data_IF_216166166945
#
_entry.id   IF_216166166945
#
_cell.length_a   1.000
_cell.length_b   1.000
_cell.length_c   1.000
_cell.angle_alpha   90.00
_cell.angle_beta   90.00
_cell.angle_gamma   90.00
#
_symmetry.space_group_name_H-M   'P 1'
#
loop_
_entity.id
_entity.type
_entity.pdbx_description
1 polymer ?
#
# COMPACT_ATOMS: atom_id res chain seq x y z
N UNK A 1 8.51 -11.85 -21.92
CA UNK A 1 9.66 -11.18 -21.62
C UNK A 1 10.35 -10.15 -22.11
N UNK A 2 10.90 -10.25 -24.09
CA UNK A 2 11.45 -10.13 -24.71
C UNK A 2 10.90 -8.76 -25.73
N UNK A 3 9.70 -9.11 -25.86
CA UNK A 3 9.14 -7.82 -26.37
C UNK A 3 8.77 -6.94 -25.71
N UNK A 4 8.55 -7.04 -24.20
CA UNK A 4 8.82 -5.67 -23.48
C UNK A 4 9.78 -4.61 -23.26
N UNK A 5 11.08 -4.62 -24.13
CA UNK A 5 12.30 -4.15 -23.46
C UNK A 5 12.51 -3.63 -25.33
N UNK A 6 11.52 -3.78 -26.51
CA UNK A 6 11.69 -3.67 -27.89
C UNK A 6 10.63 -2.52 -27.96
N UNK A 7 9.31 -2.36 -27.26
CA UNK A 7 8.33 -1.63 -28.27
C UNK A 7 7.75 -0.16 -26.70
N UNK A 8 7.92 0.88 -27.02
CA UNK A 8 7.43 1.60 -26.07
C UNK A 8 5.36 1.95 -26.62
N UNK A 9 5.01 1.18 -27.60
CA UNK A 9 3.69 1.28 -27.23
C UNK A 9 3.05 0.01 -26.38
N UNK A 10 1.98 -0.25 -25.40
CA UNK A 10 1.59 -0.95 -24.65
C UNK A 10 -0.06 -1.39 -25.35
N UNK A 11 0.43 -2.92 -25.86
CA UNK A 11 -0.44 -3.36 -27.14
C UNK A 11 -1.64 -4.06 -26.20
N UNK A 12 -2.74 -4.47 -26.79
CA UNK A 12 -4.14 -4.74 -26.36
C UNK A 12 -4.18 -5.36 -25.53
N UNK A 13 -3.38 -6.66 -25.17
CA UNK A 13 -3.68 -7.85 -24.57
C UNK A 13 -2.28 -7.68 -23.12
N UNK A 14 -2.06 -6.00 -23.00
CA UNK A 14 -0.49 -6.10 -21.84
C UNK A 14 -1.58 -6.33 -20.60
N UNK A 15 -2.94 -5.98 -20.49
CA UNK A 15 -3.25 -6.02 -19.35
C UNK A 15 -2.90 -7.93 -18.71
N UNK A 16 -3.48 -8.89 -19.68
CA UNK A 16 -3.60 -10.19 -19.50
C UNK A 16 -2.09 -10.59 -19.50
N UNK A 17 -1.28 -9.87 -19.58
CA UNK A 17 0.30 -10.40 -19.73
C UNK A 17 0.83 -9.94 -17.74
N UNK A 18 0.06 -8.72 -17.22
CA UNK A 18 0.15 -8.40 -15.83
C UNK A 18 -0.82 -9.68 -15.14
N UNK A 19 -1.96 -9.80 -15.68
CA UNK A 19 -2.67 -10.87 -14.98
C UNK A 19 -2.01 -12.36 -14.42
N UNK A 20 -1.51 -12.71 -15.64
CA UNK A 20 -0.65 -14.14 -15.98
C UNK A 20 0.78 -13.78 -14.84
N UNK A 21 1.33 -12.75 -15.26
CA UNK A 21 2.73 -12.36 -14.15
C UNK A 21 2.09 -12.56 -12.80
N UNK A 22 0.52 -11.71 -12.25
CA UNK A 22 0.30 -11.61 -10.63
C UNK A 22 -0.17 -13.03 -10.57
N UNK A 23 -0.73 -13.92 -11.16
CA UNK A 23 -1.28 -15.41 -11.10
C UNK A 23 -0.05 -16.32 -10.91
N UNK A 24 1.13 -16.05 -11.32
CA UNK A 24 2.66 -16.72 -11.43
C UNK A 24 3.34 -15.98 -9.81
N UNK A 25 2.90 -15.26 -9.12
CA UNK A 25 3.91 -14.36 -8.78
C UNK A 25 3.78 -14.78 -7.36
N UNK A 26 4.85 -15.14 -6.33
CA UNK A 26 5.19 -16.09 -5.25
C UNK A 26 4.27 -15.42 -3.74
N UNK A 27 2.90 -16.01 -3.85
CA UNK A 27 2.45 -15.65 -2.26
C UNK A 27 2.44 -17.29 -1.85
N UNK A 28 4.04 -17.73 -1.45
CA UNK A 28 4.28 -18.48 -0.59
C UNK A 28 3.50 -18.75 0.49
N UNK A 29 2.88 -19.42 1.44
CA UNK A 29 2.30 -19.57 3.00
C UNK A 29 3.29 -18.97 3.72
N UNK A 30 4.08 -18.26 4.11
CA UNK A 30 4.98 -17.52 4.82
C UNK A 30 4.09 -17.33 6.68
N UNK A 31 2.70 -17.29 6.19
CA UNK A 31 2.07 -17.52 7.23
C UNK A 31 1.91 -18.91 7.92
N UNK A 32 2.27 -20.14 7.63
CA UNK A 32 2.48 -21.33 8.23
C UNK A 32 3.46 -21.99 8.79
N UNK A 33 4.97 -21.35 8.17
CA UNK A 33 6.31 -21.77 8.54
C UNK A 33 6.74 -20.60 9.24
N UNK A 34 6.17 -19.74 9.27
CA UNK A 34 6.74 -18.55 10.22
C UNK A 34 6.26 -19.35 12.07
N UNK A 35 5.35 -19.85 12.00
CA UNK A 35 4.92 -20.69 13.21
C UNK A 35 6.04 -21.46 13.79
N UNK A 36 6.76 -22.35 12.81
CA UNK A 36 7.55 -23.17 13.38
C UNK A 36 9.68 -22.38 13.02
N UNK A 37 9.43 -20.97 12.53
CA UNK A 37 10.84 -20.77 12.77
C UNK A 37 10.78 -19.91 14.01
N UNK A 38 10.04 -19.11 14.01
CA UNK A 38 10.12 -17.75 15.09
C UNK A 38 10.95 -18.38 16.47
N UNK A 39 10.96 -19.41 16.54
CA UNK A 39 11.27 -20.41 18.13
C UNK A 39 12.58 -19.93 18.42
N UNK A 40 13.65 -19.72 17.41
CA UNK A 40 15.27 -20.02 16.89
C UNK A 40 15.67 -18.73 16.61
N UNK A 41 15.13 -17.65 16.33
CA UNK A 41 16.45 -16.76 16.00
C UNK A 41 15.80 -15.02 16.53
N UNK A 42 16.40 -15.33 17.40
CA UNK A 42 16.29 -13.70 18.66
C UNK A 42 17.79 -13.04 18.04
N UNK A 43 17.32 -12.13 18.15
CA UNK A 43 18.26 -10.60 18.22
C UNK A 43 19.35 -10.79 16.95
N UNK A 44 19.60 -9.46 15.98
CA UNK A 44 20.15 -8.34 16.48
C UNK A 44 19.80 -7.09 15.28
N UNK A 45 19.97 -5.81 15.57
CA UNK A 45 19.19 -4.44 15.14
C UNK A 45 18.40 -4.40 14.60
N UNK A 46 17.41 -3.07 14.34
CA UNK A 46 17.47 -2.12 14.81
C UNK A 46 15.77 -1.76 15.05
N UNK A 47 15.72 -1.33 16.12
CA UNK A 47 14.12 -1.44 16.91
C UNK A 47 13.91 0.52 16.93
N UNK A 48 14.05 1.15 16.30
CA UNK A 48 13.47 2.41 16.47
C UNK A 48 12.53 2.49 17.40
N UNK A 49 12.27 2.34 18.68
CA UNK A 49 11.38 2.52 20.16
C UNK A 49 11.33 4.14 19.82
N UNK A 50 9.85 4.53 19.62
CA UNK A 50 9.37 5.84 19.57
C UNK A 50 8.56 4.93 21.25
N UNK A 51 8.63 5.75 22.18
CA UNK A 51 8.17 5.29 23.40
C UNK A 51 6.66 6.13 23.41
N UNK A 52 5.46 5.67 23.41
CA UNK A 52 4.49 6.61 23.88
C UNK A 52 3.77 5.59 24.87
N UNK A 53 4.15 5.99 26.04
CA UNK A 53 3.45 5.62 27.43
C UNK A 53 2.37 6.20 27.25
N UNK A 54 1.03 5.34 26.96
CA UNK A 54 -0.42 5.33 28.54
C UNK A 54 -1.14 4.09 27.88
N UNK A 55 -1.33 3.33 28.96
CA UNK A 55 -2.59 2.34 29.39
C UNK A 55 -2.90 1.25 28.51
N UNK A 56 -2.80 -0.04 29.43
CA UNK A 56 -2.76 -1.09 29.23
C UNK A 56 -4.28 -1.48 29.14
N UNK A 57 -5.20 -1.71 28.01
CA UNK A 57 -6.15 -2.69 28.42
C UNK A 57 -6.09 -3.42 27.36
N UNK A 58 -6.34 -4.68 27.50
CA UNK A 58 -6.51 -6.05 26.65
C UNK A 58 -7.23 -5.93 25.56
N UNK A 59 -6.90 -6.34 24.23
CA UNK A 59 -8.05 -7.17 23.49
C UNK A 59 -7.22 -6.91 21.83
N UNK A 60 -6.82 -8.12 21.67
CA UNK A 60 -6.79 -9.00 20.25
C UNK A 60 -5.53 -8.35 19.72
N UNK A 61 -4.25 -9.24 20.23
CA UNK A 61 -3.19 -9.14 18.81
C UNK A 61 -4.07 -9.77 17.81
N UNK A 62 -4.41 -9.26 16.88
CA UNK A 62 -3.71 -9.20 15.71
C UNK A 62 -3.49 -8.08 14.89
N UNK A 63 -1.66 -8.45 15.18
CA UNK A 63 -0.71 -7.66 14.29
C UNK A 63 -0.62 -7.66 12.96
N UNK A 64 -1.82 -6.81 12.29
CA UNK A 64 -1.81 -6.96 10.58
C UNK A 64 -0.49 -6.95 10.20
N UNK A 65 -0.44 -8.33 9.67
CA UNK A 65 0.96 -8.86 9.03
C UNK A 65 1.58 -7.34 8.14
N UNK A 66 0.41 -6.92 7.38
CA UNK A 66 0.65 -5.39 6.92
C UNK A 66 1.48 -4.58 7.28
N UNK A 67 2.01 -3.51 8.60
CA UNK A 67 2.72 -3.03 8.76
C UNK A 67 3.85 -3.45 9.44
N UNK A 68 4.28 -4.67 8.58
CA UNK A 68 6.14 -5.13 8.43
C UNK A 68 6.81 -4.62 6.93
N UNK A 69 8.05 -3.96 7.02
CA UNK A 69 8.48 -3.97 6.21
C UNK A 69 9.48 -4.94 5.13
N UNK A 70 8.75 -5.20 4.31
CA UNK A 70 9.09 -6.25 3.05
C UNK A 70 10.61 -6.81 3.22
N UNK A 71 11.33 -7.93 3.19
CA UNK A 71 12.18 -7.64 2.67
C UNK A 71 12.04 -7.86 1.40
N UNK A 72 14.03 -6.82 1.26
CA UNK A 72 13.93 -6.40 -0.50
C UNK A 72 14.48 -7.82 -1.40
N UNK A 73 13.71 -8.00 -2.37
CA UNK A 73 13.14 -9.23 -3.24
C UNK A 73 15.14 -9.33 -4.18
N UNK A 74 15.75 -10.49 -4.19
CA UNK A 74 16.27 -10.07 -4.99
C UNK A 74 16.19 -9.93 -6.67
N UNK A 75 17.47 -9.16 -6.94
CA UNK A 75 16.97 -8.95 -8.98
C UNK A 75 17.39 -10.13 -8.97
N UNK A 76 16.51 -10.77 -10.14
CA UNK A 76 17.32 -12.16 -11.33
C UNK A 76 17.44 -11.71 -12.62
N UNK A 77 18.82 -11.92 -12.84
CA UNK A 77 19.28 -11.86 -14.20
C UNK A 77 19.04 -13.35 -14.95
N UNK A 78 17.87 -12.81 -16.13
CA UNK A 78 17.70 -14.13 -16.83
C UNK A 78 18.59 -14.91 -17.13
N UNK A 79 20.15 -14.74 -17.35
CA UNK A 79 20.94 -15.17 -17.81
C UNK A 79 22.03 -16.08 -16.99
N UNK A 80 21.59 -15.86 -16.03
CA UNK A 80 22.46 -16.39 -14.71
C UNK A 80 21.50 -17.46 -13.65
N UNK A 81 20.43 -17.82 -14.56
CA UNK A 81 19.09 -18.71 -13.54
C UNK A 81 19.87 -19.85 -13.42
N UNK A 82 19.71 -20.79 -12.58
CA UNK A 82 20.00 -21.89 -12.09
C UNK A 82 19.13 -22.81 -12.95
N UNK A 83 19.38 -24.01 -13.30
CA UNK A 83 18.14 -25.02 -13.74
C UNK A 83 17.31 -25.36 -13.19
N UNK A 84 17.13 -25.35 -11.52
CA UNK A 84 15.54 -24.94 -10.71
C UNK A 84 15.11 -24.06 -10.75
N UNK A 85 15.61 -22.88 -11.25
CA UNK A 85 15.03 -21.51 -11.32
C UNK A 85 14.63 -21.59 -12.31
N UNK A 86 14.71 -21.93 -13.18
CA UNK A 86 14.07 -21.51 -14.68
C UNK A 86 12.63 -22.62 -14.90
N UNK A 87 12.54 -23.33 -13.98
CA UNK A 87 11.84 -24.53 -13.81
C UNK A 87 10.30 -23.84 -13.13
N UNK A 88 10.78 -22.81 -12.15
CA UNK A 88 9.76 -22.36 -11.24
C UNK A 88 8.82 -21.03 -11.68
N UNK A 89 7.79 -21.00 -11.99
CA UNK A 89 6.87 -20.13 -12.88
C UNK A 89 7.27 -18.28 -11.94
N UNK A 90 7.42 -18.74 -10.73
CA UNK A 90 7.39 -17.86 -9.46
C UNK A 90 8.72 -16.64 -10.27
N UNK A 91 9.80 -17.69 -10.33
CA UNK A 91 10.98 -16.79 -11.00
C UNK A 91 11.01 -15.99 -12.43
N UNK A 92 10.27 -16.66 -13.27
CA UNK A 92 9.34 -15.86 -14.05
C UNK A 92 8.74 -14.64 -14.04
N UNK A 93 7.91 -14.71 -12.93
CA UNK A 93 6.86 -13.59 -12.38
C UNK A 93 7.58 -12.70 -11.91
N UNK A 94 8.79 -12.79 -11.01
CA UNK A 94 9.74 -11.92 -10.40
C UNK A 94 10.12 -10.82 -11.81
N UNK A 95 10.86 -11.54 -12.52
CA UNK A 95 11.30 -11.15 -13.83
C UNK A 95 10.57 -10.17 -14.25
N UNK A 96 9.31 -10.65 -14.84
CA UNK A 96 8.09 -10.01 -15.26
C UNK A 96 8.00 -8.52 -14.75
N UNK A 97 7.67 -8.45 -12.87
CA UNK A 97 7.90 -7.43 -12.53
C UNK A 97 8.85 -6.11 -12.43
N UNK A 98 10.08 -6.96 -12.93
CA UNK A 98 11.07 -6.12 -13.19
C UNK A 98 11.09 -5.77 -14.29
N UNK A 99 10.70 -6.53 -15.02
CA UNK A 99 10.52 -5.90 -16.76
C UNK A 99 9.81 -4.05 -16.57
N UNK A 100 8.62 -5.03 -15.70
CA UNK A 100 7.45 -3.48 -15.66
C UNK A 100 8.25 -2.61 -15.19
N UNK A 101 8.85 -2.50 -14.06
CA UNK A 101 9.29 -1.53 -13.77
C UNK A 101 10.39 -0.70 -14.33
N UNK A 102 11.33 -1.71 -15.15
CA UNK A 102 12.17 -1.40 -16.12
C UNK A 102 11.63 -0.14 -16.88
N UNK A 103 10.23 -0.67 -17.63
CA UNK A 103 9.51 -0.29 -18.50
C UNK A 103 8.83 0.96 -18.27
N UNK A 104 8.18 0.82 -16.95
CA UNK A 104 7.57 2.20 -16.45
C UNK A 104 8.56 3.52 -15.71
N UNK A 105 9.02 3.97 -16.87
CA UNK A 105 10.20 4.99 -16.25
C UNK A 105 9.47 6.35 -16.01
N UNK A 106 8.54 6.83 -17.05
CA UNK A 106 7.71 7.52 -16.98
C UNK A 106 6.18 7.49 -16.36
N UNK A 107 5.72 8.90 -15.63
CA UNK A 107 4.15 8.24 -15.40
C UNK A 107 3.36 7.72 -15.69
N UNK A 108 3.21 7.87 -17.22
CA UNK A 108 1.85 7.56 -17.84
C UNK A 108 2.22 6.51 -18.71
N UNK A 109 3.29 5.81 -18.55
CA UNK A 109 3.89 3.86 -18.44
C UNK A 109 3.36 3.47 -16.97
N UNK A 110 3.66 4.19 -16.19
CA UNK A 110 3.51 3.68 -14.96
C UNK A 110 2.05 3.65 -14.40
N UNK A 111 1.55 4.33 -14.87
CA UNK A 111 -0.30 4.11 -15.06
C UNK A 111 -0.64 2.89 -15.67
N UNK A 112 -0.15 2.46 -16.82
CA UNK A 112 -0.81 1.60 -17.48
C UNK A 112 -0.09 0.28 -17.06
N UNK A 113 0.65 0.11 -16.33
CA UNK A 113 1.03 -0.77 -15.30
C UNK A 113 0.26 -0.78 -14.48
N UNK A 114 0.18 0.47 -13.51
CA UNK A 114 -0.63 -0.23 -12.68
C UNK A 114 -2.28 -0.11 -12.67
N UNK A 115 -2.80 0.12 -13.11
CA UNK A 115 -3.95 0.25 -13.33
C UNK A 115 -4.41 -1.18 -13.89
N UNK A 116 -4.06 -1.90 -14.32
CA UNK A 116 -4.72 -3.34 -14.28
C UNK A 116 -4.03 -4.40 -13.00
N UNK A 117 -3.40 -3.79 -12.62
CA UNK A 117 -2.90 -4.25 -11.06
C UNK A 117 -3.27 -4.08 -10.24
N UNK A 118 -4.07 -2.72 -10.26
CA UNK A 118 -5.20 -2.84 -8.82
C UNK A 118 -6.74 -3.10 -9.37
N UNK A 119 -7.27 -3.40 -10.28
CA UNK A 119 -8.14 -4.17 -10.98
C UNK A 119 -8.38 -5.60 -10.72
N UNK A 120 -6.95 -6.00 -10.59
CA UNK A 120 -6.63 -7.28 -10.34
C UNK A 120 -6.36 -7.53 -8.82
N UNK A 121 -6.09 -6.98 -8.09
CA UNK A 121 -6.62 -7.07 -6.64
C UNK A 121 -7.58 -6.33 -6.49
N UNK A 122 -8.17 -5.85 -6.86
CA UNK A 122 -9.88 -5.52 -6.34
C UNK A 122 -10.60 -6.78 -6.96
N UNK A 123 -10.81 -7.39 -7.90
CA UNK A 123 -11.73 -8.19 -8.12
C UNK A 123 -11.14 -9.81 -7.46
N UNK A 124 -10.00 -9.57 -7.26
CA UNK A 124 -9.57 -11.46 -6.51
C UNK A 124 -8.96 -10.81 -4.85
N UNK A 125 -9.58 -9.52 -4.63
CA UNK A 125 -9.72 -9.63 -3.13
C UNK A 125 -7.94 -9.38 -2.32
N UNK A 126 -7.27 -9.16 -3.08
CA UNK A 126 -5.90 -8.99 -2.84
C UNK A 126 -5.19 -8.36 -2.00
N UNK A 127 -5.76 -6.91 -1.64
CA UNK A 127 -5.96 -5.88 -0.97
C UNK A 127 -6.11 -6.32 0.42
N UNK A 128 -6.70 -7.38 0.71
CA UNK A 128 -7.39 -7.88 2.05
C UNK A 128 -5.68 -8.64 2.86
N UNK A 129 -5.26 -8.20 4.27
CA UNK A 129 -4.17 -9.26 4.73
C UNK A 129 -4.29 -10.24 4.34
N UNK A 130 -5.15 -11.20 4.34
CA UNK A 130 -5.23 -12.63 4.20
C UNK A 130 -4.54 -13.00 2.61
N UNK A 131 -4.80 -12.17 1.57
CA UNK A 131 -4.47 -12.51 0.65
C UNK A 131 -2.79 -11.60 0.56
N UNK A 132 -2.81 -10.81 0.95
CA UNK A 132 -1.58 -9.38 1.00
C UNK A 132 -0.77 -9.45 -0.01
N UNK A 133 -0.95 -9.73 -1.49
CA UNK A 133 -0.31 -9.87 -2.79
C UNK A 133 0.07 -8.38 -3.33
N UNK A 134 -1.08 -7.87 -3.22
CA UNK A 134 -0.82 -6.37 -3.27
C UNK A 134 0.22 -5.65 -2.62
N UNK A 135 0.32 -5.81 -1.26
CA UNK A 135 1.45 -5.08 -0.57
C UNK A 135 2.81 -5.85 -1.02
N UNK A 136 2.94 -7.21 -1.59
CA UNK A 136 4.07 -8.27 -1.83
C UNK A 136 4.89 -7.19 -3.35
N UNK A 137 3.94 -7.26 -4.18
CA UNK A 137 4.01 -6.54 -5.84
C UNK A 137 4.31 -5.02 -5.74
N UNK A 138 3.45 -4.18 -4.98
CA UNK A 138 3.92 -3.30 -4.84
C UNK A 138 5.29 -3.03 -3.89
N UNK A 139 5.50 -3.35 -3.26
CA UNK A 139 6.74 -3.48 -2.19
C UNK A 139 8.09 -3.91 -3.16
N UNK A 140 7.62 -4.52 -3.58
CA UNK A 140 8.84 -5.49 -4.90
C UNK A 140 9.29 -4.41 -5.96
N UNK A 141 8.06 -3.74 -6.81
CA UNK A 141 8.30 -3.12 -7.24
C UNK A 141 8.67 -1.58 -6.85
N UNK A 142 8.74 -0.99 -5.74
CA UNK A 142 9.40 0.10 -4.97
C UNK A 142 10.79 0.15 -4.93
N UNK A 143 10.82 -1.33 -4.51
CA UNK A 143 12.71 -1.69 -4.40
C UNK A 143 13.31 -1.76 -5.75
N UNK A 144 12.29 -2.26 -6.82
CA UNK A 144 13.09 -2.37 -8.28
C UNK A 144 13.33 -0.25 -8.78
N UNK A 145 12.56 0.21 -8.55
CA UNK A 145 12.84 1.43 -8.51
C UNK A 145 13.74 1.91 -8.19
N UNK A 146 14.99 2.65 -8.59
CA UNK A 146 15.82 3.53 -8.94
C UNK A 146 15.26 5.26 -8.32
N UNK A 147 14.74 5.94 -9.00
CA UNK A 147 14.02 7.11 -9.04
C UNK A 147 13.08 7.45 -7.67
N UNK A 148 13.41 7.90 -6.60
CA UNK A 148 12.42 8.32 -5.72
C UNK A 148 11.09 8.65 -5.91
N UNK A 149 11.17 9.74 -7.24
CA UNK A 149 10.13 10.04 -7.55
C UNK A 149 8.80 9.08 -8.15
N UNK A 150 9.70 7.65 -8.55
CA UNK A 150 8.55 7.04 -9.09
C UNK A 150 8.06 5.93 -8.19
N UNK A 151 9.00 5.59 -6.89
CA UNK A 151 8.03 5.21 -5.77
C UNK A 151 7.29 6.11 -5.21
N UNK A 152 7.00 7.55 -4.75
CA UNK A 152 6.10 8.66 -4.73
C UNK A 152 5.02 7.95 -5.34
N UNK A 153 5.28 8.18 -6.79
CA UNK A 153 4.20 7.81 -7.40
C UNK A 153 3.34 6.50 -7.42
N UNK A 154 3.91 5.55 -7.21
CA UNK A 154 3.09 4.13 -6.70
C UNK A 154 2.15 4.38 -5.28
N UNK A 155 3.04 5.31 -4.27
CA UNK A 155 2.20 5.59 -3.18
C UNK A 155 0.97 6.42 -3.76
N UNK A 156 1.57 7.42 -4.29
CA UNK A 156 0.61 8.47 -4.68
C UNK A 156 -1.24 7.57 -5.55
N UNK A 157 -0.44 6.84 -6.65
CA UNK A 157 -1.59 5.96 -7.21
C UNK A 157 -2.19 4.71 -6.24
N UNK A 158 -2.01 4.37 -5.21
CA UNK A 158 -2.08 3.95 -4.54
C UNK A 158 -3.78 4.38 -3.37
N UNK A 159 -3.22 5.70 -3.19
CA UNK A 159 -4.41 6.63 -2.81
C UNK A 159 -5.20 7.05 -3.58
N UNK A 160 -5.11 7.65 -4.78
CA UNK A 160 -5.30 7.91 -5.64
C UNK A 160 -6.76 6.77 -5.93
N UNK A 161 -6.44 5.50 -6.05
CA UNK A 161 -7.34 4.64 -6.26
C UNK A 161 -8.79 4.48 -5.40
N UNK A 162 -8.66 5.48 -3.91
CA UNK A 162 -9.58 5.21 -3.40
C UNK A 162 -10.92 5.87 -3.51
N UNK A 163 -10.39 6.55 -4.79
CA UNK A 163 -11.64 7.52 -5.75
C UNK A 163 -12.19 6.52 -6.84
N UNK A 164 -11.62 5.12 -7.38
CA UNK A 164 -12.50 4.30 -7.99
C UNK A 164 -13.44 3.51 -7.55
N UNK A 165 -13.63 3.13 -8.76
CA UNK A 165 -15.35 2.67 -8.89
C UNK A 165 -15.27 1.56 -8.29
N UNK A 166 -14.13 0.48 -7.92
CA UNK A 166 -14.52 -1.05 -7.30
C UNK A 166 -14.23 -0.30 -5.97
N UNK A 167 -13.92 0.53 -5.57
CA UNK A 167 -13.29 0.97 -4.28
C UNK A 167 -14.11 2.17 -3.73
N UNK A 168 -14.42 2.70 -3.74
CA UNK A 168 -14.98 4.18 -3.46
C UNK A 168 -15.99 4.17 -2.72
N UNK A 169 -17.06 2.95 -2.56
CA UNK A 169 -18.49 2.60 -1.97
C UNK A 169 -17.79 1.50 -0.80
N UNK A 170 -16.83 0.94 -0.45
CA UNK A 170 -16.86 -0.25 0.53
C UNK A 170 -15.44 0.22 1.32
N UNK A 171 -15.70 0.58 2.91
CA UNK A 171 -15.46 0.97 3.58
C UNK A 171 -13.89 -0.01 4.10
N UNK A 172 -14.95 -1.54 3.80
CA UNK A 172 -13.70 -2.55 4.66
C UNK A 172 -12.15 -2.79 3.35
N UNK A 173 -12.72 -2.36 2.32
CA UNK A 173 -11.92 -2.61 0.98
C UNK A 173 -11.11 -1.06 0.97
N UNK A 174 -11.71 -0.01 1.38
CA UNK A 174 -11.01 1.69 1.44
C UNK A 174 -9.83 1.14 2.41
N UNK A 175 -10.37 0.57 3.64
CA UNK A 175 -9.11 0.14 4.86
C UNK A 175 -8.24 -0.19 4.14
N UNK A 176 -8.44 -1.46 3.59
CA UNK A 176 -7.35 -2.33 2.94
C UNK A 176 -6.09 -1.59 2.17
N UNK A 177 -6.92 -1.39 1.48
CA UNK A 177 -6.40 -0.18 0.56
C UNK A 177 -5.10 1.06 0.91
N UNK A 178 -5.52 1.71 2.34
CA UNK A 178 -5.21 2.03 2.96
C UNK A 178 -3.90 1.65 3.84
N UNK A 179 -3.96 0.71 4.66
CA UNK A 179 -3.36 -0.03 4.89
C UNK A 179 -1.94 -0.46 4.28
N UNK A 180 -2.13 -0.80 3.22
CA UNK A 180 -1.36 -0.92 2.16
C UNK A 180 -0.30 0.08 1.45
N UNK A 181 -0.99 1.40 1.70
CA UNK A 181 -0.67 2.38 1.71
C UNK A 181 0.27 3.40 2.23
N UNK A 182 -0.08 2.55 4.13
CA UNK A 182 1.06 2.95 5.05
C UNK A 182 1.84 2.37 4.54
N UNK A 183 1.71 0.81 4.52
CA UNK A 183 3.49 -0.06 4.92
C UNK A 183 3.98 0.28 3.76
N UNK A 184 3.69 0.91 2.47
CA UNK A 184 4.36 1.80 1.32
C UNK A 184 5.18 3.05 1.70
N UNK A 185 4.43 3.40 2.50
CA UNK A 185 5.20 5.19 3.27
C UNK A 185 5.88 4.37 3.89
N UNK A 186 5.88 3.61 4.90
CA UNK A 186 6.74 3.32 5.92
C UNK A 186 8.53 2.61 5.19
N UNK A 187 8.09 1.64 4.20
CA UNK A 187 9.41 1.16 3.48
C UNK A 187 9.86 2.33 2.26
N UNK A 188 9.41 2.86 2.05
CA UNK A 188 9.59 4.34 1.54
C UNK A 188 10.71 4.99 2.24
N UNK A 189 10.08 5.01 3.44
CA UNK A 189 10.78 6.64 4.31
C UNK A 189 11.89 5.50 4.44
N UNK A 190 11.78 4.25 5.32
CA UNK A 190 13.17 3.87 5.82
C UNK A 190 13.92 3.65 4.84
N UNK A 191 13.75 3.86 3.26
CA UNK A 191 14.64 3.56 2.39
C UNK A 191 15.73 5.19 2.55
N UNK A 192 14.58 6.22 2.21
CA UNK A 192 15.09 7.62 1.75
C UNK A 192 13.94 8.79 2.59
N UNK A 193 14.03 9.60 1.98
CA UNK A 193 13.25 10.64 2.42
C UNK A 193 11.89 11.42 1.56
N UNK A 194 11.12 11.29 2.34
CA UNK A 194 9.51 12.25 1.88
C UNK A 194 9.51 13.33 1.70
N UNK A 195 9.62 14.17 0.37
CA UNK A 195 9.57 15.52 0.21
C UNK A 195 8.01 15.91 -0.10
N UNK A 196 6.95 14.94 -0.35
CA UNK A 196 6.26 15.40 -1.46
C UNK A 196 4.70 14.92 -0.98
N UNK A 197 3.94 15.88 -0.60
CA UNK A 197 2.76 15.92 0.25
C UNK A 197 1.37 15.82 -0.22
N UNK A 198 1.47 15.87 -1.98
CA UNK A 198 -0.01 16.13 -2.78
C UNK A 198 -1.01 15.01 -2.28
N UNK A 199 -0.51 13.63 -2.04
CA UNK A 199 -1.88 12.73 -1.76
C UNK A 199 -1.69 12.85 -0.12
N UNK A 200 -1.53 13.69 0.70
CA UNK A 200 -1.95 13.87 1.93
C UNK A 200 -3.34 14.41 1.90
N UNK A 201 -3.44 15.28 0.91
CA UNK A 201 -4.54 16.33 0.89
C UNK A 201 -5.78 14.98 0.56
N UNK A 202 -5.64 14.44 -0.67
CA UNK A 202 -6.56 12.91 -1.24
C UNK A 202 -6.82 12.59 0.73
N UNK A 203 -5.89 11.87 1.09
CA UNK A 203 -6.56 11.29 2.28
C UNK A 203 -6.99 12.00 3.61
N UNK A 204 -6.61 13.64 3.35
CA UNK A 204 -7.28 14.46 4.12
C UNK A 204 -8.95 14.06 4.07
N UNK A 205 -8.90 14.48 2.74
CA UNK A 205 -10.52 14.43 1.84
C UNK A 205 -11.39 13.43 2.23
N UNK A 206 -10.40 12.03 1.92
CA UNK A 206 -11.07 10.73 2.44
C UNK A 206 -11.41 10.56 3.78
N UNK A 207 -10.86 11.36 5.08
CA UNK A 207 -10.64 11.16 6.28
C UNK A 207 -12.40 12.23 6.34
N UNK A 208 -12.27 13.70 6.14
CA UNK A 208 -13.26 14.45 5.89
C UNK A 208 -14.68 13.57 5.49
N UNK A 209 -14.89 12.82 4.37
CA UNK A 209 -15.53 12.02 3.85
C UNK A 209 -16.23 11.04 4.94
N UNK A 210 -15.03 10.28 5.33
CA UNK A 210 -15.69 9.33 6.45
C UNK A 210 -16.90 10.17 7.63
N UNK A 211 -16.14 11.02 8.13
CA UNK A 211 -16.58 11.97 9.20
C UNK A 211 -18.36 12.19 8.75
N UNK A 212 -18.26 12.66 7.66
CA UNK A 212 -19.39 12.88 7.14
C UNK A 212 -20.38 11.87 7.28
N UNK A 213 -20.06 10.71 6.40
CA UNK A 213 -20.89 9.47 6.16
C UNK A 213 -21.11 8.92 7.48
N UNK A 214 -20.68 9.34 8.38
CA UNK A 214 -20.77 8.23 9.92
C UNK A 214 -23.03 8.84 10.51
N UNK A 215 -22.59 10.15 10.25
CA UNK A 215 -24.32 9.98 9.95
C UNK A 215 -25.47 9.17 9.35
N UNK A 216 -25.26 9.05 8.70
CA UNK A 216 -25.93 8.03 7.42
C UNK A 216 -26.18 6.91 7.84
N UNK A 217 -25.45 5.83 8.42
CA UNK A 217 -25.45 4.53 8.71
C UNK A 217 -26.26 4.30 9.46
N UNK A 218 -26.35 3.07 9.59
CA UNK A 218 -28.45 2.67 10.29
C UNK A 218 -27.53 1.76 11.23
N UNK A 219 -26.87 0.75 10.54
CA UNK A 219 -26.09 -0.68 10.69
C UNK A 219 -24.95 -0.30 11.86
N UNK A 220 -24.68 -1.21 13.03
CA UNK A 220 -23.59 -0.70 13.85
C UNK A 220 -22.41 -1.75 12.86
N UNK A 221 -22.50 -2.41 12.34
CA UNK A 221 -21.07 -2.80 11.33
C UNK A 221 -21.10 -2.23 10.43
N UNK A 222 -21.66 -1.43 9.61
CA UNK A 222 -21.01 -0.52 8.81
C UNK A 222 -20.56 0.77 9.26
N UNK A 223 -20.87 1.62 10.65
CA UNK A 223 -20.22 2.12 11.36
C UNK A 223 -18.93 1.64 11.84
N UNK A 224 -18.95 0.44 12.69
CA UNK A 224 -17.56 -0.17 12.53
C UNK A 224 -16.44 -0.55 11.43
N UNK A 225 -17.06 -0.66 10.40
CA UNK A 225 -15.75 -0.77 9.39
C UNK A 225 -15.49 1.33 8.85
N UNK A 226 -16.48 2.14 9.26
CA UNK A 226 -16.43 3.19 8.70
C UNK A 226 -15.19 3.51 10.00
N UNK A 227 -15.31 3.53 11.13
CA UNK A 227 -14.12 3.63 12.12
C UNK A 227 -12.97 3.16 12.41
N UNK A 228 -12.62 2.03 11.74
CA UNK A 228 -11.86 1.01 11.22
C UNK A 228 -10.85 1.68 9.75
N UNK A 229 -11.72 2.21 9.33
CA UNK A 229 -11.10 2.98 7.73
C UNK A 229 -10.90 4.59 8.69
N UNK A 230 -11.36 5.43 9.12
CA UNK A 230 -10.86 6.22 10.11
C UNK A 230 -9.64 6.34 10.46
N UNK A 231 -9.50 5.42 11.62
CA UNK A 231 -8.65 4.71 12.29
C UNK A 231 -7.13 4.56 11.14
N UNK A 232 -7.65 4.02 10.08
CA UNK A 232 -6.52 3.26 8.97
C UNK A 232 -5.73 4.58 8.03
N UNK A 233 -6.76 5.49 7.62
CA UNK A 233 -6.61 7.11 7.23
C UNK A 233 -5.47 7.73 7.91
N UNK A 234 -6.25 7.99 9.11
CA UNK A 234 -5.18 8.70 10.35
C UNK A 234 -3.88 8.17 10.34
N UNK A 235 -3.52 6.84 10.85
CA UNK A 235 -2.45 6.25 10.73
C UNK A 235 -1.50 6.14 9.66
N UNK A 236 -1.93 6.10 8.46
CA UNK A 236 -1.30 6.56 7.08
C UNK A 236 -0.73 7.92 7.10
N UNK A 237 -1.46 8.99 7.36
CA UNK A 237 -1.30 10.39 7.96
C UNK A 237 -0.37 10.58 8.83
N UNK A 238 -0.43 10.08 9.41
CA UNK A 238 1.08 9.71 10.65
C UNK A 238 1.97 9.44 10.22
N UNK A 239 2.67 8.22 9.75
CA UNK A 239 3.38 7.25 9.00
C UNK A 239 3.78 8.49 7.78
N UNK A 240 3.47 9.06 7.43
CA UNK A 240 3.91 9.86 6.09
C UNK A 240 4.24 11.37 7.32
N UNK A 241 3.70 11.94 7.81
CA UNK A 241 3.76 13.07 8.15
C UNK A 241 5.45 12.44 9.07
N UNK A 242 5.43 11.36 9.80
CA UNK A 242 6.65 10.95 10.33
C UNK A 242 8.39 10.83 9.44
N UNK A 243 7.95 10.79 7.89
CA UNK A 243 8.57 11.01 6.57
C UNK A 243 9.15 12.73 6.65
N UNK A 244 8.27 13.75 6.73
CA UNK A 244 8.46 14.99 6.17
C UNK A 244 9.76 15.76 6.84
N UNK A 245 10.23 16.35 6.30
CA UNK A 245 11.29 17.26 7.19
C UNK A 245 11.11 18.23 7.58
N UNK A 246 10.14 19.13 6.98
CA UNK A 246 9.67 20.45 6.79
C UNK A 246 7.87 20.51 6.68
N UNK A 247 7.69 20.39 8.04
CA UNK A 247 6.30 20.46 8.42
C UNK A 247 5.03 21.38 8.27
N UNK A 248 5.95 22.81 7.46
CA UNK A 248 4.93 24.10 7.41
C UNK A 248 4.43 23.58 6.20
N UNK A 249 4.54 23.09 4.84
CA UNK A 249 3.24 22.94 3.89
C UNK A 249 2.17 21.93 4.65
N UNK A 250 2.59 21.04 4.93
CA UNK A 250 1.56 20.15 6.01
C UNK A 250 0.45 20.67 6.86
N UNK A 251 1.29 21.20 7.72
CA UNK A 251 0.32 22.30 8.51
C UNK A 251 -0.40 23.36 7.87
N UNK A 252 -0.38 24.07 6.79
CA UNK A 252 -0.85 24.92 5.72
C UNK A 252 -2.09 23.97 5.05
N UNK A 253 -1.54 22.89 4.66
CA UNK A 253 -2.79 22.34 4.21
C UNK A 253 -3.91 21.54 5.43
N UNK A 254 -3.47 21.54 6.47
CA UNK A 254 -4.27 20.72 7.79
C UNK A 254 -4.96 21.57 8.04
N UNK A 255 -4.22 23.05 8.43
CA UNK A 255 -5.35 24.55 8.20
C UNK A 255 -6.49 24.54 7.10
N UNK A 256 -6.38 24.37 6.07
CA UNK A 256 -6.76 24.35 5.07
C UNK A 256 -8.25 23.25 5.40
N UNK A 257 -7.81 22.27 5.69
CA UNK A 257 -8.24 20.99 5.79
C UNK A 257 -9.52 21.05 7.05
N UNK A 258 -9.10 21.73 8.22
CA UNK A 258 -9.76 22.04 9.31
C UNK A 258 -11.05 23.28 9.05
N UNK A 259 -10.72 24.11 8.77
CA UNK A 259 -11.13 25.73 7.81
C UNK A 259 -12.70 24.84 7.30
N UNK A 260 -12.34 23.80 6.46
CA UNK A 260 -13.45 23.34 5.58
C UNK A 260 -13.95 21.95 6.28
N UNK A 261 -14.51 21.76 7.74
CA UNK A 261 -14.76 20.79 8.12
C UNK A 261 -16.56 21.19 8.45
N UNK A 262 -17.66 20.76 8.20
CA UNK A 262 -19.29 21.43 8.49
C UNK A 262 -18.78 21.31 9.86
N UNK A 263 -19.05 22.32 10.55
CA UNK A 263 -19.96 22.86 12.28
C UNK A 263 -20.52 22.08 12.75
N UNK A 264 -21.03 21.43 12.04
CA UNK A 264 -22.19 20.10 12.63
C UNK A 264 -21.73 18.62 12.45
N UNK A 265 -20.67 18.28 12.09
CA UNK A 265 -20.33 16.93 12.95
C UNK A 265 -19.78 16.53 13.60
N UNK A 266 -18.56 17.29 14.31
CA UNK A 266 -17.89 17.79 15.30
C UNK A 266 -18.73 17.69 17.13
N UNK A 267 -20.48 18.29 16.57
CA UNK A 267 -21.20 18.47 17.75
C UNK A 267 -21.66 16.39 18.31
N UNK A 268 -21.45 15.97 17.50
CA UNK A 268 -22.38 14.64 17.92
C UNK A 268 -21.43 13.23 18.52
N UNK A 269 -19.88 13.38 17.61
CA UNK A 269 -19.17 12.47 18.24
C UNK A 269 -18.66 12.60 20.19
N UNK A 270 -18.94 13.84 20.23
CA UNK A 270 -18.61 13.77 21.67
C UNK A 270 -19.86 13.44 22.68
N UNK A 271 -20.70 13.20 22.17
CA UNK A 271 -21.84 12.45 23.07
C UNK A 271 -22.20 11.27 22.84
N UNK A 272 -21.21 10.25 23.43
CA UNK A 272 -21.52 8.74 23.29
C UNK A 272 -20.41 8.28 24.39
#
# INVERSE_FOLDING_TARGET
>A
VWFMTEFSHIFADFDEIVYATLDNYEWSRRSEDADRTEAHHNWVDEVVRSESRTGSVAGNDNRSSCLIIQPRPEVKDPSLLTREEIEKPETWAQICIQRLVELAKESTTMRRVLDPMFVYFDSRQHWAPQNGLAMMVLSSMAYFIENTGNQRFILASVIHHLDHKNVMNDPQLKSYVVQVATSLAMQIRSGRRLAEIGFVGDLCRHLRKSFQASSEFVGEQEFNLNISLQSSIENCLLEIANGVIDPQPLFDLMAITLENIPSGAVGKATIG
#
